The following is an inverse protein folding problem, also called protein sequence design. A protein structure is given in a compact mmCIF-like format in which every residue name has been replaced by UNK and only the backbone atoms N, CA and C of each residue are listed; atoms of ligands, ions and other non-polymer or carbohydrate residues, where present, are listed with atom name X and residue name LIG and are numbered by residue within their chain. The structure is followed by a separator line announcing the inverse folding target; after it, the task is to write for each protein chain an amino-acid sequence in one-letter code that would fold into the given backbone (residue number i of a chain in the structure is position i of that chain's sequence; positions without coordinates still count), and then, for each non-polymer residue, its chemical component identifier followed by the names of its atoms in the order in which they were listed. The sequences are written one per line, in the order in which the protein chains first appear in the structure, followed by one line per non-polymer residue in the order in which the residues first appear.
data_IF_233657959432
#
_entry.id   IF_233657959432
#
_cell.length_a   1.000
_cell.length_b   1.000
_cell.length_c   1.000
_cell.angle_alpha   90.00
_cell.angle_beta   90.00
_cell.angle_gamma   90.00
#
_symmetry.space_group_name_H-M   'P 1'
#
loop_
_entity.id
_entity.type
_entity.pdbx_description
1 polymer ?
#
# COMPACT_ATOMS: atom_id res chain seq x y z
N UNK A 1 -24.83 -10.88 1.61
CA UNK A 1 -24.15 -11.70 2.68
C UNK A 1 -24.52 -10.13 3.45
N UNK A 2 -24.88 -10.75 5.11
CA UNK A 2 -24.63 -9.57 6.32
C UNK A 2 -22.88 -9.73 6.60
N UNK A 3 -23.00 -8.19 6.89
CA UNK A 3 -21.48 -7.65 7.23
C UNK A 3 -21.36 -8.14 8.34
N UNK A 4 -22.47 -8.18 9.43
CA UNK A 4 -22.11 -8.80 10.81
C UNK A 4 -21.96 -10.19 11.15
N UNK A 5 -21.91 -10.79 10.00
CA UNK A 5 -21.69 -12.49 10.24
C UNK A 5 -20.16 -12.03 10.16
N UNK A 6 -19.53 -10.99 9.33
CA UNK A 6 -18.00 -11.28 9.64
C UNK A 6 -16.83 -10.58 11.00
N UNK A 7 -17.81 -9.74 11.47
CA UNK A 7 -17.99 -8.90 12.86
C UNK A 7 -16.73 -10.34 13.91
N UNK A 8 -16.04 -9.19 14.76
CA UNK A 8 -15.54 -9.89 15.73
C UNK A 8 -14.71 -8.77 16.92
N UNK A 9 -14.66 -8.90 18.12
CA UNK A 9 -14.28 -8.40 18.62
C UNK A 9 -12.82 -8.36 18.54
N UNK A 10 -12.26 -7.18 17.60
CA UNK A 10 -10.67 -7.01 17.91
C UNK A 10 -10.30 -5.54 18.95
N UNK A 11 -9.62 -6.10 19.91
CA UNK A 11 -8.80 -5.17 20.68
C UNK A 11 -8.32 -4.12 20.24
N UNK A 12 -8.31 -3.22 19.86
CA UNK A 12 -7.26 -1.99 19.94
C UNK A 12 -5.45 -2.26 19.93
N UNK A 13 -5.56 -2.52 20.71
CA UNK A 13 -4.20 -2.98 21.44
C UNK A 13 -3.64 -4.26 20.33
N UNK A 14 -4.02 -5.09 19.92
CA UNK A 14 -3.95 -5.90 18.97
C UNK A 14 -3.65 -5.52 17.49
N UNK A 15 -3.42 -4.44 17.33
CA UNK A 15 -3.16 -3.87 16.41
C UNK A 15 -2.08 -3.70 15.91
N UNK A 16 -1.22 -4.06 15.63
CA UNK A 16 0.39 -3.67 15.60
C UNK A 16 0.62 -2.25 14.74
N UNK A 17 1.62 -1.73 15.53
CA UNK A 17 1.73 -0.11 15.02
C UNK A 17 3.04 -0.15 14.55
N UNK A 18 3.83 -1.14 14.77
CA UNK A 18 5.14 -1.58 14.57
C UNK A 18 5.67 -2.75 14.05
N UNK A 19 6.01 -3.04 13.26
CA UNK A 19 6.87 -4.41 12.81
C UNK A 19 7.54 -5.65 13.49
N UNK A 20 7.35 -6.64 13.34
CA UNK A 20 8.57 -7.37 14.85
C UNK A 20 10.00 -7.68 13.91
N UNK A 21 11.06 -7.29 14.29
CA UNK A 21 12.35 -7.64 13.99
C UNK A 21 12.87 -9.33 14.49
N UNK A 22 13.51 -9.97 13.57
CA UNK A 22 13.38 -9.78 12.01
C UNK A 22 11.67 -10.28 11.67
N UNK A 23 11.73 -9.76 10.33
CA UNK A 23 10.38 -9.84 9.98
C UNK A 23 9.90 -11.33 10.15
N UNK A 24 10.30 -12.23 9.65
CA UNK A 24 10.15 -13.54 9.87
C UNK A 24 10.11 -14.39 11.23
N UNK A 25 10.05 -13.37 12.14
CA UNK A 25 10.13 -13.88 13.84
C UNK A 25 8.24 -13.41 14.06
N UNK A 26 7.52 -13.29 13.33
CA UNK A 26 6.02 -12.99 13.22
C UNK A 26 5.31 -14.23 13.54
N UNK A 27 4.18 -13.90 14.63
CA UNK A 27 3.50 -15.48 14.64
C UNK A 27 3.15 -15.90 13.39
N UNK A 28 2.01 -16.86 13.42
CA UNK A 28 2.02 -18.11 11.95
C UNK A 28 0.75 -18.66 12.68
N UNK A 29 -0.40 -18.68 12.50
CA UNK A 29 -1.33 -19.37 12.50
C UNK A 29 -1.95 -20.13 11.18
N UNK A 30 -1.51 -21.24 11.33
CA UNK A 30 -2.19 -22.68 10.65
C UNK A 30 -3.12 -23.34 11.00
N UNK A 31 -4.31 -23.12 9.50
CA UNK A 31 -4.94 -23.94 9.67
C UNK A 31 -5.31 -24.95 8.81
N UNK A 32 -5.60 -26.04 9.34
CA UNK A 32 -5.84 -27.51 8.31
C UNK A 32 -7.51 -27.90 8.21
N UNK A 33 -7.35 -27.12 6.76
CA UNK A 33 -9.02 -26.78 6.24
C UNK A 33 -9.84 -27.79 6.17
N UNK A 34 -9.11 -29.19 5.94
CA UNK A 34 -9.60 -31.00 6.18
C UNK A 34 -10.04 -31.18 7.73
N UNK A 35 -9.22 -30.98 8.30
CA UNK A 35 -9.39 -31.32 10.15
C UNK A 35 -10.02 -30.26 10.69
N UNK A 36 -10.09 -29.01 10.57
CA UNK A 36 -10.45 -27.69 11.53
C UNK A 36 -9.67 -26.93 12.15
N UNK A 37 -8.07 -28.13 12.59
CA UNK A 37 -7.53 -28.24 13.61
C UNK A 37 -6.56 -26.78 13.26
N UNK A 38 -5.83 -26.07 13.91
CA UNK A 38 -5.16 -24.87 13.99
C UNK A 38 -4.07 -25.12 15.00
N UNK A 39 -2.38 -24.66 14.27
CA UNK A 39 -1.55 -24.88 15.07
C UNK A 39 -0.88 -23.06 15.08
N UNK A 40 -0.05 -22.91 16.17
CA UNK A 40 0.25 -21.35 16.63
C UNK A 40 2.41 -22.04 16.32
N UNK A 41 2.46 -21.36 15.15
CA UNK A 41 4.14 -21.37 15.05
C UNK A 41 4.78 -19.92 14.73
N UNK A 42 5.57 -19.82 14.57
CA UNK A 42 6.47 -18.89 13.79
C UNK A 42 6.63 -18.52 12.29
N UNK A 43 6.26 -17.68 11.66
CA UNK A 43 6.28 -17.22 10.47
C UNK A 43 7.18 -18.21 9.70
N UNK A 44 8.83 -18.36 10.23
CA UNK A 44 10.05 -18.53 9.41
C UNK A 44 9.87 -20.04 9.39
N UNK A 45 9.15 -20.88 10.11
CA UNK A 45 8.29 -22.32 10.35
C UNK A 45 7.70 -22.78 8.90
N UNK A 46 7.31 -21.53 8.15
CA UNK A 46 6.61 -22.01 6.78
C UNK A 46 6.91 -22.71 6.26
N UNK A 47 8.24 -22.72 5.63
CA UNK A 47 9.11 -24.12 5.56
C UNK A 47 8.64 -25.53 5.67
N UNK A 48 8.20 -25.72 6.35
CA UNK A 48 7.70 -27.02 7.34
C UNK A 48 6.68 -27.12 6.37
N UNK A 49 5.99 -26.34 5.70
CA UNK A 49 4.36 -26.73 4.96
C UNK A 49 4.69 -26.71 3.85
N UNK A 50 5.79 -26.77 3.23
CA UNK A 50 6.09 -26.65 1.75
C UNK A 50 6.68 -27.72 1.57
N UNK A 51 6.16 -28.27 0.33
CA UNK A 51 6.51 -29.90 -0.77
C UNK A 51 7.67 -29.03 -1.53
N UNK A 52 8.37 -30.19 -2.05
CA UNK A 52 8.88 -29.85 -3.82
C UNK A 52 8.03 -29.93 -4.62
N UNK A 53 8.49 -29.08 -4.96
CA UNK A 53 6.89 -28.75 -6.55
C UNK A 53 5.97 -27.81 -6.80
N UNK A 54 6.06 -27.20 -5.15
CA UNK A 54 5.17 -26.30 -5.01
C UNK A 54 5.51 -25.26 -5.38
N UNK A 55 4.55 -24.14 -5.52
CA UNK A 55 4.45 -22.71 -6.46
C UNK A 55 3.98 -21.70 -5.30
N UNK A 56 5.16 -20.81 -4.62
CA UNK A 56 4.32 -19.39 -3.80
C UNK A 56 4.25 -18.34 -5.52
N UNK A 57 2.85 -17.89 -5.51
CA UNK A 57 3.07 -17.00 -5.83
C UNK A 57 3.04 -15.61 -5.24
N UNK A 58 3.72 -14.50 -5.39
CA UNK A 58 3.65 -12.98 -5.04
C UNK A 58 3.46 -12.46 -5.51
N UNK A 59 3.06 -10.80 -5.17
CA UNK A 59 3.12 -9.89 -5.60
C UNK A 59 4.38 -8.81 -5.91
N UNK A 60 4.98 -8.73 -6.55
CA UNK A 60 6.45 -7.86 -6.78
C UNK A 60 5.98 -6.51 -6.81
N UNK A 61 4.47 -5.74 -6.79
CA UNK A 61 4.81 -4.07 -6.91
C UNK A 61 5.77 -3.62 -6.10
N UNK A 62 5.67 -2.30 -5.77
CA UNK A 62 6.55 -1.29 -5.26
C UNK A 62 5.58 -0.08 -4.82
N UNK A 63 6.17 -0.15 -3.44
CA UNK A 63 5.03 1.49 -3.18
C UNK A 63 5.85 2.63 -3.19
N UNK A 64 4.88 3.26 -3.91
CA UNK A 64 5.51 4.91 -4.23
C UNK A 64 5.08 5.72 -3.07
N UNK A 65 5.91 6.79 -3.18
CA UNK A 65 5.54 7.85 -2.05
C UNK A 65 4.06 8.83 -2.70
N UNK A 66 2.92 8.39 -2.24
CA UNK A 66 1.97 8.84 -3.04
C UNK A 66 1.02 9.46 -2.17
N UNK A 67 1.48 9.97 -1.50
CA UNK A 67 0.64 10.98 -0.40
C UNK A 67 1.23 12.42 -0.55
N UNK A 68 1.02 13.39 -0.98
CA UNK A 68 0.76 14.34 -1.21
C UNK A 68 0.28 15.53 -0.37
N UNK A 69 0.64 16.83 0.08
CA UNK A 69 0.58 18.01 0.72
C UNK A 69 0.68 19.27 -0.02
N UNK A 70 -0.72 19.69 -0.89
CA UNK A 70 -0.67 21.26 -0.88
C UNK A 70 -1.63 21.78 -0.82
N UNK A 71 -2.03 23.05 -1.58
CA UNK A 71 -2.65 24.06 -1.50
C UNK A 71 -3.50 24.09 -2.67
N UNK A 72 -4.53 24.75 -2.41
CA UNK A 72 -5.35 25.01 -3.81
C UNK A 72 -4.74 26.84 -4.03
N UNK A 73 -4.75 26.61 -5.43
CA UNK A 73 -4.73 28.34 -5.57
C UNK A 73 -5.59 29.44 -6.23
N UNK A 74 -6.01 29.88 -5.81
CA UNK A 74 -4.91 31.53 -5.28
C UNK A 74 -5.72 30.79 -3.32
N UNK A 75 -6.27 30.36 -3.10
CA UNK A 75 -7.24 30.76 -1.75
C UNK A 75 -6.25 30.07 -0.43
N UNK A 76 -5.01 29.24 -0.92
CA UNK A 76 -4.15 28.82 0.59
C UNK A 76 -4.67 27.90 0.84
N UNK A 77 -6.29 27.00 0.55
CA UNK A 77 -6.68 26.05 1.77
C UNK A 77 -5.95 25.31 1.41
N UNK A 78 -5.46 24.15 2.79
CA UNK A 78 -4.54 23.02 2.55
C UNK A 78 -5.54 21.98 1.98
N UNK A 79 -4.98 20.98 1.14
CA UNK A 79 -5.52 19.50 0.21
C UNK A 79 -4.03 18.55 0.71
N UNK A 80 -5.20 17.60 0.99
CA UNK A 80 -3.78 15.87 0.59
C UNK A 80 -4.66 15.29 -0.02
N UNK A 81 -3.82 15.25 -1.20
CA UNK A 81 -3.97 13.99 -2.24
C UNK A 81 -2.84 12.90 -1.68
N UNK A 82 -3.72 11.54 -2.46
CA UNK A 82 -3.09 10.45 -2.55
C UNK A 82 -3.43 10.05 -3.54
N UNK A 83 -2.88 9.72 -4.26
CA UNK A 83 -2.69 8.84 -5.56
C UNK A 83 -3.00 7.71 -5.51
N UNK A 84 -3.90 7.09 -6.80
CA UNK A 84 -4.82 5.77 -6.75
C UNK A 84 -3.89 5.10 -8.26
N UNK A 85 -4.37 6.27 -9.11
CA UNK A 85 -3.50 5.43 -10.52
C UNK A 85 -3.55 6.38 -11.59
N UNK A 86 -2.60 6.11 -12.38
CA UNK A 86 -1.96 7.11 -13.73
C UNK A 86 -3.04 6.82 -14.85
N UNK A 87 -3.80 8.11 -14.81
CA UNK A 87 -4.47 8.07 -16.19
C UNK A 87 -4.06 8.43 -17.62
N UNK A 88 -2.89 8.32 -18.20
CA UNK A 88 -2.20 9.06 -18.91
C UNK A 88 -0.51 9.79 -18.15
N UNK A 89 -0.24 10.73 -18.90
CA UNK A 89 0.96 11.20 -18.66
C UNK A 89 1.53 12.08 -17.40
N UNK A 90 0.40 12.64 -17.78
CA UNK A 90 0.29 14.05 -16.31
C UNK A 90 -1.24 14.07 -15.31
N UNK A 91 -1.93 13.10 -16.17
CA UNK A 91 -3.08 13.01 -15.40
C UNK A 91 -2.92 11.89 -14.04
N UNK A 92 -3.88 12.18 -12.97
CA UNK A 92 -3.61 10.70 -11.72
C UNK A 92 -5.02 11.17 -11.29
N UNK A 93 -6.25 9.68 -10.90
CA UNK A 93 -6.58 9.71 -10.32
C UNK A 93 -6.37 9.61 -9.01
N UNK A 94 -7.11 10.47 -8.10
CA UNK A 94 -6.69 10.62 -6.81
C UNK A 94 -7.67 10.69 -5.61
N UNK A 95 -7.48 10.14 -4.30
CA UNK A 95 -8.64 10.61 -3.16
C UNK A 95 -7.68 11.87 -2.70
N UNK A 96 -8.94 12.74 -2.39
CA UNK A 96 -8.53 14.15 -2.07
C UNK A 96 -9.44 14.63 -0.39
N UNK A 97 -8.12 14.65 0.63
CA UNK A 97 -9.08 15.39 1.74
C UNK A 97 -9.01 16.94 1.50
N UNK A 98 -10.05 17.45 1.69
CA UNK A 98 -10.06 19.08 1.34
C UNK A 98 -11.25 19.61 1.27
N UNK A 99 -11.53 20.49 1.84
CA UNK A 99 -12.91 21.53 1.29
C UNK A 99 -13.19 22.05 -0.06
N UNK A 100 -14.53 21.91 -0.52
CA UNK A 100 -14.39 22.17 -1.79
C UNK A 100 -14.04 22.08 -3.04
N UNK A 101 -13.48 20.89 -3.61
CA UNK A 101 -12.60 20.28 -4.56
C UNK A 101 -13.15 19.96 -5.61
N UNK A 102 -13.55 20.83 -6.51
CA UNK A 102 -14.39 20.70 -7.29
C UNK A 102 -13.97 20.74 -9.07
N UNK A 103 -14.28 20.37 -10.09
CA UNK A 103 -13.58 20.37 -10.93
C UNK A 103 -13.56 22.05 -11.21
N UNK A 104 -12.40 22.45 -11.85
CA UNK A 104 -11.73 23.60 -12.08
C UNK A 104 -10.49 23.77 -10.94
N UNK A 105 -10.70 23.41 -10.08
CA UNK A 105 -10.00 23.52 -8.80
C UNK A 105 -8.56 23.38 -8.75
N UNK A 106 -7.33 24.63 -8.89
CA UNK A 106 -6.36 24.11 -9.00
C UNK A 106 -5.21 24.05 -8.04
N UNK A 107 -4.65 23.11 -7.58
CA UNK A 107 -3.89 22.77 -6.21
C UNK A 107 -2.29 22.38 -6.80
N UNK A 108 -1.72 23.23 -5.98
CA UNK A 108 -0.54 22.95 -6.14
C UNK A 108 0.28 22.15 -5.00
N UNK A 109 1.05 21.32 -5.45
CA UNK A 109 1.66 20.45 -4.58
C UNK A 109 3.01 20.72 -4.87
N UNK A 110 3.87 20.18 -3.58
CA UNK A 110 5.28 20.69 -3.23
C UNK A 110 5.34 22.33 -3.19
N UNK A 111 6.77 22.78 -2.90
CA UNK A 111 7.31 23.98 -2.44
C UNK A 111 8.48 24.44 -3.22
N UNK A 112 8.80 25.61 -3.29
CA UNK A 112 10.23 26.28 -4.44
C UNK A 112 10.18 25.31 -5.60
N UNK A 113 11.66 24.50 -6.17
CA UNK A 113 11.90 24.07 -7.26
C UNK A 113 10.93 22.43 -7.24
N UNK A 114 10.85 22.01 -6.63
CA UNK A 114 9.89 21.08 -6.39
C UNK A 114 8.41 20.97 -6.42
N UNK A 115 7.76 22.10 -6.42
CA UNK A 115 6.61 23.08 -6.91
C UNK A 115 5.91 22.61 -7.86
N UNK A 116 4.95 21.80 -8.05
CA UNK A 116 3.86 21.53 -9.48
C UNK A 116 2.31 21.90 -9.58
N UNK A 117 2.08 22.82 -10.14
CA UNK A 117 0.06 22.90 -10.04
C UNK A 117 -0.44 22.11 -11.01
N UNK A 118 -1.86 21.33 -10.57
CA UNK A 118 -2.53 20.35 -11.28
C UNK A 118 -3.86 21.00 -11.08
N UNK A 119 -5.10 20.27 -12.30
CA UNK A 119 -6.47 21.42 -11.87
C UNK A 119 -7.44 19.91 -11.97
N UNK A 120 -7.78 19.56 -11.23
CA UNK A 120 -9.14 18.89 -11.34
C UNK A 120 -9.59 19.18 -12.48
N UNK A 121 -9.86 18.24 -13.37
CA UNK A 121 -10.23 18.27 -14.54
C UNK A 121 -12.17 17.16 -14.76
N UNK A 122 -12.16 15.98 -13.50
CA UNK A 122 -12.95 15.03 -13.05
C UNK A 122 -13.05 14.95 -12.05
N UNK A 123 -14.87 14.51 -11.30
CA UNK A 123 -14.93 13.93 -10.29
C UNK A 123 -15.19 12.19 -10.49
N UNK A 124 -14.50 11.39 -10.21
CA UNK A 124 -15.14 10.06 -10.48
C UNK A 124 -15.99 9.64 -9.54
N UNK A 125 -16.98 8.57 -10.15
CA UNK A 125 -18.40 7.91 -9.61
C UNK A 125 -17.72 7.66 -7.95
N UNK A 126 -16.21 6.92 -7.74
CA UNK A 126 -16.11 6.37 -6.66
C UNK A 126 -15.60 7.70 -5.68
N UNK A 127 -16.01 8.97 -6.07
CA UNK A 127 -15.58 10.07 -5.30
C UNK A 127 -14.24 10.28 -5.27
N UNK A 128 -13.46 9.73 -6.14
CA UNK A 128 -11.94 10.55 -6.68
C UNK A 128 -11.98 11.81 -7.26
N UNK A 129 -10.96 12.39 -7.59
CA UNK A 129 -10.71 13.57 -8.18
C UNK A 129 -9.26 13.01 -9.64
N UNK A 130 -10.06 13.25 -10.83
CA UNK A 130 -8.85 13.31 -11.63
C UNK A 130 -8.10 14.47 -12.11
N UNK A 131 -7.11 14.91 -11.56
CA UNK A 131 -5.81 15.83 -11.63
C UNK A 131 -5.06 16.08 -12.49
N UNK A 132 -5.26 16.87 -13.32
CA UNK A 132 -4.26 16.70 -14.45
C UNK A 132 -3.36 18.15 -14.26
N UNK A 133 -1.78 17.81 -14.11
CA UNK A 133 -0.99 18.19 -13.37
C UNK A 133 -0.53 18.85 -14.62
N UNK A 134 0.58 20.01 -14.59
CA UNK A 134 1.42 20.70 -15.83
C UNK A 134 3.00 19.90 -16.36
N UNK A 135 2.93 18.98 -15.44
CA UNK A 135 3.94 18.08 -16.32
C UNK A 135 3.63 16.76 -15.35
N UNK A 136 4.70 16.01 -15.95
CA UNK A 136 4.78 14.44 -14.93
C UNK A 136 4.79 14.66 -13.37
N UNK A 137 4.32 13.66 -12.71
CA UNK A 137 4.50 13.91 -11.61
C UNK A 137 5.21 13.25 -10.72
N UNK A 138 5.86 11.69 -11.65
CA UNK A 138 6.24 10.97 -11.18
C UNK A 138 7.72 11.53 -10.55
N UNK A 139 8.93 12.01 -11.24
CA UNK A 139 10.25 12.57 -10.99
C UNK A 139 9.96 13.47 -9.23
N UNK A 140 8.97 14.05 -9.39
CA UNK A 140 8.67 14.96 -8.42
C UNK A 140 8.19 14.17 -7.14
N UNK A 141 7.64 12.75 -6.78
CA UNK A 141 7.25 11.91 -6.39
C UNK A 141 8.33 11.74 -4.88
N UNK A 142 9.72 11.15 -5.34
CA UNK A 142 10.85 11.07 -4.66
C UNK A 142 11.38 12.27 -3.40
N UNK A 143 10.74 13.67 -3.96
CA UNK A 143 10.68 15.16 -3.19
C UNK A 143 9.78 15.42 -2.30
N UNK A 144 8.19 15.38 -2.69
CA UNK A 144 7.48 16.06 -2.17
C UNK A 144 6.53 14.55 -2.05
N UNK A 145 6.78 13.34 -1.81
CA UNK A 145 5.80 12.51 -1.68
C UNK A 145 6.12 11.93 -0.05
N UNK A 146 5.04 11.55 0.66
CA UNK A 146 5.32 10.58 1.22
C UNK A 146 4.60 9.13 1.19
N UNK A 147 5.22 7.93 1.86
CA UNK A 147 4.40 6.94 1.49
C UNK A 147 3.28 6.55 2.87
N UNK A 148 2.10 6.54 2.39
CA UNK A 148 0.92 6.39 2.99
C UNK A 148 0.77 5.17 3.68
N UNK A 149 0.54 5.19 4.82
CA UNK A 149 0.24 4.12 5.74
C UNK A 149 -1.40 3.82 5.57
N UNK A 150 -1.68 2.71 6.24
CA UNK A 150 -3.11 2.31 6.21
C UNK A 150 -3.33 3.46 7.49
N UNK A 151 -4.64 3.91 7.40
CA UNK A 151 -5.25 4.67 8.67
C UNK A 151 -4.80 4.10 10.13
N UNK A 152 -5.13 3.47 10.31
CA UNK A 152 -4.75 1.92 11.59
C UNK A 152 -3.84 2.31 12.38
N UNK A 153 -2.23 2.86 11.24
CA UNK A 153 -0.94 3.07 11.89
C UNK A 153 -0.83 4.35 11.86
N UNK A 154 -0.77 4.81 13.06
CA UNK A 154 -0.24 6.07 13.71
C UNK A 154 1.40 6.25 13.53
N UNK A 155 1.87 5.40 14.20
CA UNK A 155 3.23 5.47 13.96
C UNK A 155 4.32 5.47 12.83
N UNK A 156 4.84 6.89 12.86
CA UNK A 156 5.93 6.75 11.50
C UNK A 156 6.67 6.00 11.56
N UNK A 157 6.86 5.02 9.95
CA UNK A 157 7.72 4.54 9.79
C UNK A 157 9.68 5.04 9.92
N UNK A 158 10.39 4.61 10.45
CA UNK A 158 11.65 5.32 10.44
C UNK A 158 12.32 4.62 8.87
N UNK A 159 12.37 3.66 8.64
CA UNK A 159 12.74 4.08 7.37
C UNK A 159 11.48 2.84 6.57
N UNK A 160 11.32 3.42 5.49
CA UNK A 160 10.26 3.50 4.22
C UNK A 160 10.40 2.26 3.50
N UNK A 161 11.51 2.16 3.63
CA UNK A 161 12.03 0.51 2.91
C UNK A 161 11.34 -0.92 3.80
N UNK A 162 10.74 -0.58 4.96
CA UNK A 162 10.37 -1.13 5.87
C UNK A 162 9.05 -1.20 5.26
N UNK A 163 8.24 -1.09 4.64
CA UNK A 163 6.98 -1.07 3.92
C UNK A 163 7.31 -1.47 2.76
N UNK A 164 8.13 -2.41 2.17
CA UNK A 164 8.61 -2.58 1.06
C UNK A 164 8.91 -4.86 1.44
N UNK A 165 8.27 -5.61 0.64
CA UNK A 165 8.34 -6.96 0.51
C UNK A 165 10.15 -6.84 -0.33
N UNK A 166 11.15 -7.93 0.51
CA UNK A 166 11.85 -8.06 0.01
C UNK A 166 12.72 -8.24 -1.65
N UNK A 167 11.56 -8.26 -2.17
CA UNK A 167 11.04 -9.06 -3.65
C UNK A 167 10.58 -7.58 -4.54
N UNK A 168 10.32 -7.01 -4.05
CA UNK A 168 9.82 -5.11 -4.59
C UNK A 168 10.52 -4.85 -5.53
N UNK A 169 9.66 -4.85 -6.81
CA UNK A 169 10.24 -4.37 -7.98
C UNK A 169 9.76 -3.53 -9.05
N UNK A 170 8.51 -3.98 -9.02
CA UNK A 170 7.66 -3.09 -10.24
C UNK A 170 6.87 -1.96 -9.24
N UNK A 171 7.25 -0.65 -9.63
CA UNK A 171 6.44 0.53 -8.94
C UNK A 171 5.32 1.17 -9.60
N UNK A 172 4.35 1.23 -8.43
CA UNK A 172 3.00 1.71 -9.02
C UNK A 172 2.29 1.49 -7.75
N UNK A 173 2.28 1.09 -6.64
CA UNK A 173 1.33 0.69 -5.42
C UNK A 173 1.66 1.98 -4.73
N UNK A 174 0.28 2.11 -4.17
CA UNK A 174 0.07 2.87 -2.82
C UNK A 174 0.33 2.02 -1.96
N UNK A 175 -0.16 0.83 -1.43
CA UNK A 175 -0.03 0.30 -0.26
C UNK A 175 0.62 -1.07 -0.86
N UNK A 176 1.45 -1.41 0.39
CA UNK A 176 2.52 -3.16 -0.15
C UNK A 176 1.34 -3.83 0.32
N UNK A 177 2.32 -4.94 -0.75
CA UNK A 177 1.42 -6.27 -0.39
C UNK A 177 1.42 -6.88 0.80
N UNK A 178 0.85 -6.64 1.96
CA UNK A 178 1.19 -6.79 3.43
C UNK A 178 1.58 -7.86 3.99
N UNK A 179 1.23 -9.19 3.06
CA UNK A 179 1.42 -10.91 3.85
C UNK A 179 2.46 -11.01 3.37
N UNK A 180 3.24 -10.19 2.24
CA UNK A 180 4.70 -10.37 1.76
C UNK A 180 5.61 -9.62 2.45
N UNK A 181 5.64 -8.85 3.62
CA UNK A 181 6.08 -8.06 4.59
C UNK A 181 6.89 -9.35 5.10
N UNK A 182 6.40 -10.10 5.53
CA UNK A 182 6.81 -11.26 6.39
C UNK A 182 8.23 -12.62 5.57
N UNK A 183 8.37 -12.20 4.82
CA UNK A 183 9.40 -12.99 4.23
C UNK A 183 10.88 -12.14 4.16
N UNK A 184 11.81 -12.91 4.22
CA UNK A 184 13.31 -12.62 4.51
C UNK A 184 14.11 -13.30 3.11
N UNK A 185 15.04 -12.77 2.41
CA UNK A 185 15.92 -13.38 1.80
C UNK A 185 16.35 -14.63 1.83
N UNK A 186 16.46 -14.69 2.99
CA UNK A 186 17.13 -16.50 4.12
C UNK A 186 16.14 -16.99 3.77
N UNK A 187 14.54 -16.38 3.99
CA UNK A 187 13.39 -17.75 4.01
C UNK A 187 12.99 -17.93 2.71
N UNK A 188 12.87 -17.00 1.64
CA UNK A 188 13.15 -17.76 0.20
C UNK A 188 14.26 -18.61 -0.47
N UNK A 189 15.06 -18.41 -0.03
CA UNK A 189 16.48 -18.96 -0.14
C UNK A 189 16.04 -20.24 0.18
N UNK A 190 15.60 -20.49 1.20
CA UNK A 190 15.28 -21.69 2.42
C UNK A 190 14.17 -22.93 1.58
N UNK A 191 13.08 -21.85 0.91
CA UNK A 191 12.02 -22.45 0.50
C UNK A 191 11.97 -22.96 -0.97
N UNK A 192 13.11 -22.38 -1.68
CA UNK A 192 13.58 -22.65 -2.65
C UNK A 192 14.75 -23.80 -2.91
N UNK A 193 15.70 -23.76 -2.07
CA UNK A 193 16.75 -25.31 -1.45
C UNK A 193 15.50 -26.39 -1.24
N UNK A 194 14.50 -26.19 -0.23
CA UNK A 194 13.02 -27.61 -0.39
C UNK A 194 12.65 -27.68 -1.85
N UNK A 195 13.20 -27.28 -2.67
CA UNK A 195 12.39 -27.63 -4.06
C UNK A 195 11.10 -26.58 -4.58
N UNK A 196 10.44 -25.98 -3.93
CA UNK A 196 9.55 -25.08 -4.08
C UNK A 196 9.91 -23.67 -4.77
N UNK A 197 8.89 -23.24 -5.83
CA UNK A 197 9.04 -21.87 -7.27
C UNK A 197 8.82 -20.92 -6.64
N UNK A 198 9.16 -19.62 -6.48
CA UNK A 198 8.48 -18.70 -6.90
C UNK A 198 8.01 -18.09 -8.32
N UNK A 199 6.96 -17.79 -8.09
CA UNK A 199 6.64 -16.36 -9.20
C UNK A 199 5.78 -15.29 -9.27
N UNK A 200 5.96 -14.22 -9.74
CA UNK A 200 5.97 -13.19 -8.96
C UNK A 200 4.92 -12.57 -10.18
N UNK A 201 3.93 -11.82 -9.74
CA UNK A 201 2.68 -11.14 -10.86
C UNK A 201 3.03 -10.01 -10.11
N UNK A 202 1.92 -8.76 -10.57
CA UNK A 202 2.82 -7.75 -10.72
C UNK A 202 0.77 -6.72 -10.58
N UNK A 203 0.09 -6.70 -9.05
CA UNK A 203 -0.92 -5.69 -9.04
C UNK A 203 -0.65 -4.74 -8.23
N UNK A 204 -0.64 -3.42 -8.54
CA UNK A 204 -0.73 -2.20 -7.88
C UNK A 204 -2.36 -2.13 -7.24
N UNK A 205 -2.03 -1.88 -5.67
CA UNK A 205 -2.46 -1.96 -4.73
C UNK A 205 -3.32 -0.02 -4.51
N UNK A 206 -4.31 0.23 -5.47
CA UNK A 206 -4.70 1.65 -4.55
C UNK A 206 -5.14 1.52 -3.04
N UNK A 207 -5.19 2.64 -2.63
CA UNK A 207 -5.83 2.83 -1.09
C UNK A 207 -7.15 2.69 -0.45
N UNK A 208 -7.91 2.47 -1.88
CA UNK A 208 -9.27 2.08 -1.65
C UNK A 208 -9.75 0.65 -1.26
N UNK A 209 -8.50 -0.63 -1.10
CA UNK A 209 -8.50 -1.76 -0.10
C UNK A 209 -8.44 -1.19 0.99
N UNK A 210 -8.73 0.11 1.61
CA UNK A 210 -8.52 0.16 3.05
C UNK A 210 -10.28 1.00 3.55
N UNK A 211 -11.17 1.06 2.28
CA UNK A 211 -12.23 1.66 2.57
C UNK A 211 -13.17 0.65 3.02
N UNK A 212 -13.68 0.99 4.37
CA UNK A 212 -14.72 -0.15 4.79
C UNK A 212 -15.62 -0.32 3.81
N UNK A 213 -15.85 -1.98 4.09
CA UNK A 213 -16.91 -2.81 3.05
C UNK A 213 -18.46 -1.86 3.59
N UNK A 214 -19.06 -1.67 2.76
CA UNK A 214 -20.47 -1.08 3.45
C UNK A 214 -21.54 -1.98 2.90
#
# INVERSE_FOLDING_TARGET
MKTAEFDYHLPPELIAQTPVEPRDASRLMVVHRDTGQFEHRIFREIVEYVRPGDLLVANQSRVIPARLYGRKVPTGGKVELLLLTKRGERVWETLVRGRRIREGVRIRVGDGEHSLEGTVVEITESGGRLIEFEAPLEPLLKHIGVVPLPPYIHKPIADPERYQTVYARIEGSVAAPTAGLHFTPELMRRIEEKGARFVFVTLHIGLDTFRPVK
#
